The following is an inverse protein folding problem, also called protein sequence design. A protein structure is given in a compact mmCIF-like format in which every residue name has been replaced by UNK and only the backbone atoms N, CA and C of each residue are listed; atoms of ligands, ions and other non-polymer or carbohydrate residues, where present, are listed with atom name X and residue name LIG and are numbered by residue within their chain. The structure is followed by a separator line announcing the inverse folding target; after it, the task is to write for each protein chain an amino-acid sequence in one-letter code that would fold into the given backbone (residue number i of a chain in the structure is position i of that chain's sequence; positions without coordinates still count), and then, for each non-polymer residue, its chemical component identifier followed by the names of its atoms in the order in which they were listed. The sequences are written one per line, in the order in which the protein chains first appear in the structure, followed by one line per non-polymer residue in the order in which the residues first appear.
data_IF_326844409467
#
_entry.id   IF_326844409467
#
_cell.length_a   1.000
_cell.length_b   1.000
_cell.length_c   1.000
_cell.angle_alpha   90.00
_cell.angle_beta   90.00
_cell.angle_gamma   90.00
#
_symmetry.space_group_name_H-M   'P 1'
#
loop_
_entity.id
_entity.type
_entity.pdbx_description
1 polymer ?
#
# COMPACT_ATOMS: atom_id res chain seq x y z
N UNK A 1 -5.24 5.38 -18.16
CA UNK A 1 -4.96 6.90 -18.11
C UNK A 1 -4.20 7.60 -18.62
N UNK A 2 -2.98 6.82 -17.56
CA UNK A 2 -1.23 6.90 -17.44
C UNK A 2 -1.02 6.33 -18.83
N UNK A 3 -0.88 5.41 -19.50
CA UNK A 3 -0.15 5.06 -20.99
C UNK A 3 -0.43 5.66 -21.60
N UNK A 4 -2.11 6.76 -21.66
CA UNK A 4 -2.52 7.40 -22.82
C UNK A 4 -1.38 8.45 -23.03
N UNK A 5 -1.01 9.25 -21.41
CA UNK A 5 -0.05 10.29 -21.55
C UNK A 5 1.28 9.92 -21.51
N UNK A 6 1.71 8.70 -21.31
CA UNK A 6 3.02 8.24 -21.69
C UNK A 6 3.32 8.28 -23.37
N UNK A 7 2.15 7.97 -23.96
CA UNK A 7 1.90 8.22 -25.46
C UNK A 7 2.43 9.29 -26.23
N UNK A 8 1.36 10.02 -25.80
CA UNK A 8 1.29 11.56 -26.44
C UNK A 8 2.08 12.88 -25.25
N UNK A 9 2.93 11.94 -24.36
CA UNK A 9 3.57 13.37 -23.68
C UNK A 9 5.09 12.86 -24.03
N UNK A 10 5.37 11.60 -23.70
CA UNK A 10 6.82 11.01 -23.46
C UNK A 10 7.00 9.89 -24.80
N UNK A 11 6.12 9.83 -25.66
CA UNK A 11 6.88 9.09 -26.66
C UNK A 11 6.38 7.68 -26.20
N UNK A 12 5.54 7.19 -25.33
CA UNK A 12 5.82 5.95 -24.66
C UNK A 12 6.72 5.57 -23.99
N UNK A 13 7.41 6.42 -23.21
CA UNK A 13 8.71 5.96 -22.46
C UNK A 13 8.53 6.63 -21.00
N UNK A 14 8.81 6.16 -20.18
CA UNK A 14 9.03 6.28 -18.90
C UNK A 14 9.58 7.51 -18.50
N UNK A 15 9.38 8.61 -17.51
CA UNK A 15 9.58 9.81 -17.20
C UNK A 15 10.90 9.43 -16.13
N UNK A 16 11.84 10.24 -16.53
CA UNK A 16 13.13 9.71 -16.00
C UNK A 16 13.41 10.61 -14.71
N UNK A 17 12.35 11.60 -14.24
CA UNK A 17 12.60 12.43 -12.91
C UNK A 17 11.19 12.02 -12.38
N UNK A 18 11.41 12.10 -10.75
CA UNK A 18 9.98 11.77 -9.75
C UNK A 18 9.25 12.96 -10.00
N UNK A 19 9.30 13.95 -10.58
CA UNK A 19 7.73 15.16 -10.14
C UNK A 19 7.57 14.90 -11.78
N UNK A 20 8.31 14.42 -12.69
CA UNK A 20 6.99 13.85 -14.33
C UNK A 20 6.45 12.28 -13.60
N UNK A 21 7.21 11.50 -13.26
CA UNK A 21 6.45 10.68 -12.24
C UNK A 21 5.30 11.16 -11.84
N UNK A 22 5.53 11.89 -10.97
CA UNK A 22 3.73 12.08 -9.81
C UNK A 22 3.16 12.72 -10.81
N UNK A 23 3.16 13.46 -11.83
CA UNK A 23 2.19 14.26 -12.48
C UNK A 23 1.36 12.85 -13.17
N UNK A 24 2.06 11.96 -13.52
CA UNK A 24 1.05 10.64 -14.12
C UNK A 24 -0.02 10.28 -12.92
N UNK A 25 -1.09 10.21 -13.93
CA UNK A 25 -2.32 9.75 -12.56
C UNK A 25 -2.30 8.12 -12.20
N UNK A 26 -2.29 8.04 -10.77
CA UNK A 26 -2.06 6.71 -9.96
C UNK A 26 -0.28 6.45 -9.67
N UNK A 27 0.25 7.23 -9.67
CA UNK A 27 1.85 7.08 -9.68
C UNK A 27 1.93 7.92 -8.49
N UNK A 28 2.16 7.30 -6.58
CA UNK A 28 2.74 8.11 -5.62
C UNK A 28 4.34 7.95 -5.48
N UNK A 29 4.49 8.26 -4.24
CA UNK A 29 5.75 8.86 -4.24
C UNK A 29 6.51 7.04 -4.58
N UNK A 30 6.03 6.21 -3.53
CA UNK A 30 6.21 4.56 -3.79
C UNK A 30 6.28 4.22 -4.59
N UNK A 31 5.67 4.78 -5.73
CA UNK A 31 5.90 3.69 -7.43
C UNK A 31 6.63 4.51 -8.00
N UNK A 32 6.76 5.76 -8.06
CA UNK A 32 7.78 6.63 -8.50
C UNK A 32 9.22 6.39 -8.32
N UNK A 33 9.57 6.12 -6.52
CA UNK A 33 11.12 5.59 -6.36
C UNK A 33 11.17 4.17 -6.91
N UNK A 34 10.35 3.46 -6.79
CA UNK A 34 10.00 1.82 -7.46
C UNK A 34 10.92 1.95 -8.81
N UNK A 35 10.03 2.68 -9.59
CA UNK A 35 10.69 2.89 -11.44
C UNK A 35 11.80 3.55 -11.54
N UNK A 36 12.04 4.64 -11.07
CA UNK A 36 13.57 5.01 -11.05
C UNK A 36 14.30 4.22 -10.75
N UNK A 37 14.81 3.36 -9.48
CA UNK A 37 15.30 1.92 -8.81
C UNK A 37 15.48 1.38 -10.15
N UNK A 38 14.58 0.92 -10.34
CA UNK A 38 14.75 -0.40 -11.09
C UNK A 38 14.99 -0.20 -12.58
N UNK A 39 14.44 0.95 -13.13
CA UNK A 39 14.50 0.74 -14.43
C UNK A 39 15.64 1.74 -14.83
N UNK A 40 16.09 2.79 -14.05
CA UNK A 40 17.55 4.23 -14.05
C UNK A 40 18.19 3.47 -13.28
N UNK A 41 18.57 2.59 -12.14
CA UNK A 41 19.02 2.70 -11.58
C UNK A 41 19.35 3.38 -10.64
N UNK A 42 18.35 4.62 -10.21
CA UNK A 42 18.93 5.25 -9.13
C UNK A 42 19.11 5.20 -8.10
N UNK A 43 19.46 5.69 -6.80
CA UNK A 43 19.93 5.31 -5.55
C UNK A 43 18.83 5.90 -4.90
N UNK A 44 17.45 4.68 -5.13
CA UNK A 44 16.27 4.92 -4.35
C UNK A 44 15.49 4.42 -3.78
N UNK A 45 14.74 4.17 -2.21
CA UNK A 45 14.16 2.97 -1.79
C UNK A 45 13.07 3.56 -1.94
N UNK A 46 12.39 2.77 -1.98
CA UNK A 46 10.68 2.55 -2.03
C UNK A 46 10.60 1.84 -0.95
N UNK A 47 9.49 2.89 -0.14
CA UNK A 47 9.53 3.02 1.02
C UNK A 47 7.95 2.33 1.34
N UNK A 48 7.96 0.58 1.29
CA UNK A 48 7.09 0.22 1.41
C UNK A 48 6.71 -0.10 2.97
N UNK A 49 5.26 -1.07 3.37
CA UNK A 49 5.50 -1.61 4.79
C UNK A 49 6.67 -2.72 5.22
N UNK A 50 7.42 -3.64 4.16
CA UNK A 50 8.25 -4.44 4.44
C UNK A 50 9.50 -3.46 4.74
N UNK A 51 9.60 -2.86 3.82
CA UNK A 51 11.45 -2.07 3.91
C UNK A 51 11.12 -1.15 4.93
N UNK A 52 9.67 -0.39 5.50
CA UNK A 52 10.40 0.31 6.30
C UNK A 52 10.42 -1.00 7.28
N UNK A 53 9.88 -1.38 7.92
CA UNK A 53 9.73 -2.57 8.92
C UNK A 53 11.35 -2.99 8.68
N UNK A 54 12.22 -3.63 7.71
CA UNK A 54 13.22 -4.18 7.74
C UNK A 54 14.29 -3.13 8.43
N UNK A 55 14.28 -1.68 7.41
CA UNK A 55 15.06 -0.82 8.26
C UNK A 55 15.21 -0.62 9.71
N UNK A 56 13.71 -0.49 10.16
CA UNK A 56 13.47 -0.04 11.49
C UNK A 56 14.16 -1.16 12.42
N UNK A 57 14.69 -2.29 12.04
CA UNK A 57 15.06 -3.58 12.78
C UNK A 57 16.44 -3.56 12.37
N UNK A 58 16.49 -3.36 11.53
CA UNK A 58 18.30 -3.11 11.25
C UNK A 58 19.10 -2.46 11.92
N UNK A 59 18.16 -0.96 11.50
CA UNK A 59 18.99 0.50 12.48
C UNK A 59 18.94 1.12 13.50
N UNK A 60 17.68 0.28 13.54
CA UNK A 60 16.73 1.51 15.30
C UNK A 60 16.90 2.83 14.52
N UNK A 61 16.46 3.33 13.47
CA UNK A 61 16.95 4.39 12.88
C UNK A 61 15.55 5.24 12.53
N UNK A 62 15.69 6.51 12.42
CA UNK A 62 14.51 7.18 11.46
C UNK A 62 14.64 6.68 9.84
N UNK A 63 14.03 6.05 9.40
CA UNK A 63 13.50 5.47 7.87
C UNK A 63 14.37 6.60 6.91
N UNK A 64 14.36 8.06 7.34
CA UNK A 64 14.82 9.03 6.46
C UNK A 64 15.90 8.65 6.01
N UNK A 65 16.67 8.43 7.37
CA UNK A 65 18.19 8.84 7.27
C UNK A 65 18.73 7.54 6.80
N UNK A 66 18.14 6.18 7.17
CA UNK A 66 18.44 4.57 6.75
C UNK A 66 18.35 4.93 5.11
N UNK A 67 17.58 5.77 4.64
CA UNK A 67 17.16 5.72 3.29
C UNK A 67 18.57 5.88 2.14
N UNK A 68 19.58 6.86 2.79
CA UNK A 68 20.58 7.63 1.96
C UNK A 68 21.83 6.42 2.68
N UNK A 69 21.80 5.48 3.61
CA UNK A 69 23.11 4.48 3.30
C UNK A 69 22.92 3.84 2.24
N UNK A 70 21.74 3.54 1.54
CA UNK A 70 21.87 2.53 0.52
C UNK A 70 22.40 3.31 -0.92
N UNK A 71 23.49 3.41 -1.50
CA UNK A 71 24.05 3.84 -2.22
C UNK A 71 25.18 2.40 -3.36
N UNK A 72 24.40 2.01 -4.43
CA UNK A 72 25.59 1.12 -4.91
C UNK A 72 25.61 1.08 -6.02
N UNK A 73 26.08 0.25 -7.02
CA UNK A 73 26.16 -0.11 -8.36
C UNK A 73 24.99 -0.84 -9.37
N UNK A 74 24.14 -1.70 -8.07
CA UNK A 74 23.15 -1.85 -8.51
C UNK A 74 22.06 -2.09 -7.30
N UNK A 75 21.87 -0.02 -7.60
CA UNK A 75 20.47 -0.21 -6.89
C UNK A 75 19.05 -0.63 -6.87
N UNK A 76 18.76 -0.77 -8.12
CA UNK A 76 17.03 -1.74 -8.49
C UNK A 76 17.45 -3.05 -7.77
N UNK A 77 18.55 -3.44 -8.09
CA UNK A 77 18.49 -4.81 -7.07
C UNK A 77 18.40 -4.94 -5.95
N UNK A 78 19.25 -4.11 -5.18
CA UNK A 78 18.93 -3.69 -3.88
C UNK A 78 17.65 -3.19 -3.62
N UNK A 79 16.52 -2.32 -4.42
CA UNK A 79 15.56 -2.14 -3.75
C UNK A 79 14.51 -3.03 -3.98
N UNK A 80 14.65 -4.25 -5.20
CA UNK A 80 13.57 -4.98 -5.25
C UNK A 80 13.98 -6.44 -3.73
N UNK A 81 15.02 -6.46 -3.79
CA UNK A 81 16.00 -7.61 -2.84
C UNK A 81 15.45 -7.31 -1.27
N UNK A 82 15.53 -6.07 -0.93
CA UNK A 82 15.05 -5.23 0.28
C UNK A 82 13.32 -6.05 0.23
N UNK A 83 12.50 -5.39 -0.54
CA UNK A 83 11.19 -5.76 -0.50
C UNK A 83 10.70 -7.19 -0.39
N UNK A 84 11.57 -8.02 -0.90
CA UNK A 84 11.83 -9.72 -1.26
C UNK A 84 12.27 -10.23 0.37
N UNK A 85 13.24 -9.38 0.86
CA UNK A 85 13.51 -9.77 2.33
C UNK A 85 12.38 -9.45 3.35
N UNK A 86 12.54 -8.66 3.01
CA UNK A 86 11.00 -7.94 3.90
C UNK A 86 9.61 -8.66 4.39
N UNK A 87 9.35 -9.46 2.77
CA UNK A 87 8.38 -10.59 2.48
C UNK A 87 8.26 -12.13 2.97
N UNK A 88 9.75 -12.49 3.10
CA UNK A 88 10.13 -13.65 3.02
C UNK A 88 10.89 -14.00 4.10
N UNK A 89 11.91 -13.28 4.62
CA UNK A 89 12.70 -13.28 5.72
C UNK A 89 12.44 -12.82 7.02
N UNK A 90 12.29 -11.08 6.81
CA UNK A 90 11.89 -10.34 7.95
C UNK A 90 10.79 -9.98 7.97
N UNK A 91 9.27 -11.22 8.42
CA UNK A 91 8.56 -11.03 8.25
C UNK A 91 7.42 -10.29 9.64
N UNK A 92 6.47 -9.82 9.24
CA UNK A 92 5.62 -8.68 10.73
C UNK A 92 5.94 -10.05 11.73
N UNK A 93 5.30 -10.76 11.82
CA UNK A 93 4.87 -11.45 13.36
C UNK A 93 6.16 -12.05 13.28
N UNK A 94 6.18 -13.31 12.73
CA UNK A 94 7.99 -14.11 13.01
C UNK A 94 8.68 -14.20 12.18
N UNK A 95 9.68 -13.55 12.26
CA UNK A 95 10.56 -12.88 11.33
C UNK A 95 11.61 -14.27 11.12
N UNK A 96 12.21 -14.94 10.52
CA UNK A 96 12.68 -16.21 10.51
C UNK A 96 14.57 -15.42 10.64
N UNK A 97 14.66 -14.89 11.60
CA UNK A 97 16.22 -14.68 12.00
C UNK A 97 17.12 -15.64 11.79
N UNK A 98 16.99 -16.66 12.62
CA UNK A 98 17.89 -18.21 12.37
C UNK A 98 18.21 -18.15 10.49
N UNK A 99 17.53 -18.17 9.61
CA UNK A 99 18.15 -18.04 8.09
C UNK A 99 18.49 -16.54 8.04
N UNK A 100 18.20 -15.73 8.38
CA UNK A 100 18.97 -14.50 7.91
C UNK A 100 20.37 -14.03 8.25
N UNK A 101 20.95 -13.81 7.08
CA UNK A 101 22.39 -13.81 6.69
C UNK A 101 22.87 -12.82 7.27
N UNK A 102 22.22 -11.61 7.79
CA UNK A 102 22.44 -10.18 8.22
C UNK A 102 22.36 -9.85 9.28
N UNK A 103 21.81 -11.32 10.30
CA UNK A 103 21.75 -11.50 11.59
C UNK A 103 22.11 -10.53 12.77
N UNK A 104 24.00 -10.89 12.75
CA UNK A 104 24.53 -10.43 13.33
C UNK A 104 24.93 -8.86 13.12
N UNK A 105 24.25 -8.09 12.43
CA UNK A 105 24.62 -6.71 12.18
C UNK A 105 23.06 -6.29 12.74
N UNK A 106 22.01 -6.50 13.05
CA UNK A 106 20.57 -6.18 13.49
C UNK A 106 20.53 -5.52 14.54
N UNK A 107 20.29 -4.66 14.68
CA UNK A 107 19.97 -4.45 16.45
C UNK A 107 18.84 -5.05 17.28
N UNK A 108 17.68 -5.22 16.26
CA UNK A 108 16.49 -6.23 16.43
C UNK A 108 16.46 -7.14 17.11
N UNK A 109 17.78 -8.30 16.21
CA UNK A 109 18.20 -9.33 16.67
C UNK A 109 18.84 -9.43 18.14
N UNK A 110 20.16 -8.74 17.81
CA UNK A 110 21.08 -8.00 19.02
C UNK A 110 20.70 -7.54 20.32
N UNK A 111 19.25 -7.16 20.05
CA UNK A 111 18.91 -6.64 21.65
C UNK A 111 17.92 -7.37 22.35
N UNK A 112 17.96 -7.51 23.52
CA UNK A 112 17.73 -8.43 24.49
C UNK A 112 15.81 -8.28 24.47
N UNK A 113 15.40 -6.50 24.65
CA UNK A 113 14.17 -6.48 24.35
C UNK A 113 13.89 -6.17 22.85
N UNK A 114 12.98 -7.92 22.53
CA UNK A 114 12.71 -7.30 20.72
C UNK A 114 11.84 -6.08 20.76
N UNK A 115 12.51 -5.32 20.03
CA UNK A 115 11.46 -3.91 19.25
C UNK A 115 11.03 -4.32 18.91
N UNK A 116 9.21 -4.18 18.95
CA UNK A 116 7.70 -4.34 18.01
C UNK A 116 8.20 -3.37 17.82
N UNK A 117 7.86 -3.09 16.45
CA UNK A 117 7.82 -2.20 14.94
C UNK A 117 6.21 -2.11 15.21
N UNK A 118 5.48 -1.50 16.17
CA UNK A 118 4.52 -1.22 15.90
C UNK A 118 3.96 -0.28 14.76
N UNK A 119 3.03 -0.77 14.16
CA UNK A 119 2.34 -0.01 12.74
C UNK A 119 1.11 0.54 13.68
N UNK A 120 1.07 1.71 13.47
CA UNK A 120 0.26 2.80 14.16
C UNK A 120 -1.37 3.06 12.66
N UNK A 121 -1.84 1.05 12.93
CA UNK A 121 -2.69 1.32 11.73
C UNK A 121 -3.87 2.48 12.46
N UNK A 122 -4.28 4.00 11.87
CA UNK A 122 -5.50 3.82 12.56
C UNK A 122 -6.72 3.44 11.58
N UNK A 123 -7.61 2.75 11.70
CA UNK A 123 -8.66 1.80 11.66
C UNK A 123 -9.28 2.48 12.04
N UNK A 124 -10.03 3.65 10.46
CA UNK A 124 -11.24 4.66 10.87
C UNK A 124 -12.22 3.40 9.79
N UNK A 125 -13.00 3.24 11.04
CA UNK A 125 -14.17 2.28 10.98
C UNK A 125 -15.24 3.24 10.17
N UNK A 126 -16.52 3.21 9.48
CA UNK A 126 -17.56 3.96 8.90
C UNK A 126 -18.49 2.80 8.86
N UNK A 127 -19.31 3.42 9.44
CA UNK A 127 -20.65 2.29 9.53
C UNK A 127 -21.15 3.07 8.02
N UNK A 128 -22.13 1.83 7.48
CA UNK A 128 -23.11 2.09 5.92
C UNK A 128 -24.42 1.27 6.15
N UNK A 129 -25.12 1.94 5.82
CA UNK A 129 -26.72 1.35 5.88
C UNK A 129 -26.74 0.84 4.33
N UNK A 130 -27.02 -0.19 4.27
CA UNK A 130 -27.12 -1.10 2.42
C UNK A 130 -29.14 -0.96 2.79
N UNK A 131 -29.63 -0.22 1.57
CA UNK A 131 -31.08 -0.10 1.15
C UNK A 131 -31.01 -1.16 -0.04
N UNK A 132 -31.64 -2.20 -0.12
CA UNK A 132 -31.84 -3.14 -1.04
C UNK A 132 -33.58 -3.20 -1.54
N UNK A 133 -34.02 -2.35 -2.59
CA UNK A 133 -35.17 -2.18 -3.70
C UNK A 133 -35.41 -3.02 -3.86
N UNK A 134 -36.24 -4.64 -3.46
CA UNK A 134 -37.01 -5.68 -4.66
C UNK A 134 -38.14 -4.95 -5.05
N UNK A 135 -37.85 -5.50 -6.50
CA UNK A 135 -39.32 -5.33 -7.55
C UNK A 135 -40.29 -6.35 -6.98
N UNK A 136 -41.36 -5.79 -6.62
CA UNK A 136 -42.25 -7.46 -6.48
C UNK A 136 -42.24 -7.85 -7.44
N UNK A 137 -42.85 -9.38 -7.04
CA UNK A 137 -42.49 -10.34 -8.77
C UNK A 137 -41.69 -10.45 -9.45
N UNK A 138 -40.06 -9.73 -9.32
CA UNK A 138 -38.93 -9.98 -10.22
C UNK A 138 -37.94 -10.56 -9.23
N UNK A 139 -36.99 -11.04 -9.23
CA UNK A 139 -35.95 -11.45 -8.51
C UNK A 139 -34.47 -10.30 -9.01
N UNK A 140 -35.23 -8.99 -8.78
CA UNK A 140 -34.23 -7.90 -9.34
C UNK A 140 -34.03 -6.74 -8.55
N UNK A 141 -32.42 -6.69 -7.74
CA UNK A 141 -32.61 -5.64 -7.12
C UNK A 141 -31.93 -3.88 -7.82
N UNK A 142 -32.86 -2.90 -7.50
CA UNK A 142 -32.28 -1.94 -7.53
C UNK A 142 -30.62 -1.54 -7.79
N UNK A 143 -30.11 -0.86 -8.42
CA UNK A 143 -28.62 -0.41 -8.71
C UNK A 143 -28.62 1.16 -8.48
N UNK A 144 -27.77 1.68 -7.69
CA UNK A 144 -27.74 3.26 -8.17
C UNK A 144 -26.07 3.68 -8.05
N UNK A 145 -25.62 4.46 -9.07
CA UNK A 145 -24.54 4.65 -9.17
C UNK A 145 -24.09 6.26 -8.22
N UNK A 146 -25.02 6.41 -7.21
CA UNK A 146 -24.87 7.39 -6.09
C UNK A 146 -24.49 6.59 -5.27
N UNK A 147 -23.36 6.36 -4.55
CA UNK A 147 -23.36 6.02 -3.18
C UNK A 147 -21.56 6.76 -2.33
N UNK A 148 -21.91 6.26 -0.95
CA UNK A 148 -20.47 7.27 -0.84
C UNK A 148 -19.17 6.73 -0.19
N UNK A 149 -19.46 5.31 -0.42
CA UNK A 149 -18.54 4.61 -0.50
C UNK A 149 -16.96 4.88 -1.76
N UNK A 150 -16.25 6.29 -1.60
CA UNK A 150 -15.20 6.23 -2.47
C UNK A 150 -15.03 5.95 -3.44
N UNK A 151 -13.90 4.58 -3.51
CA UNK A 151 -13.65 4.11 -4.55
C UNK A 151 -14.50 3.03 -5.34
N UNK A 152 -15.45 2.81 -4.57
CA UNK A 152 -16.77 2.03 -5.22
C UNK A 152 -17.79 3.58 -5.96
N UNK A 153 -17.88 4.64 -5.33
CA UNK A 153 -18.47 5.35 -6.21
C UNK A 153 -19.07 5.51 -7.53
N UNK A 154 -18.25 4.23 -8.14
CA UNK A 154 -18.31 4.33 -9.39
C UNK A 154 -19.46 3.42 -10.26
N UNK A 155 -19.44 2.31 -9.09
CA UNK A 155 -20.24 1.23 -9.62
C UNK A 155 -21.61 1.39 -8.86
N UNK A 156 -22.50 0.38 -9.80
CA UNK A 156 -24.07 0.13 -9.65
C UNK A 156 -23.92 -0.33 -8.59
N UNK A 157 -24.40 0.04 -7.21
CA UNK A 157 -24.58 -0.91 -5.78
C UNK A 157 -25.57 -0.37 -5.88
N UNK A 158 -26.32 -1.17 -4.66
CA UNK A 158 -27.72 -1.01 -3.57
C UNK A 158 -27.05 0.27 -3.01
N UNK A 159 -28.65 1.10 -3.12
CA UNK A 159 -28.21 2.36 -2.13
C UNK A 159 -27.84 2.18 -0.92
N UNK A 160 -26.75 2.60 -0.88
CA UNK A 160 -25.77 3.00 0.38
C UNK A 160 -25.52 4.20 1.40
N UNK A 161 -26.27 4.43 2.55
CA UNK A 161 -25.80 5.76 2.97
C UNK A 161 -24.79 5.43 4.29
N UNK A 162 -24.19 6.32 4.41
CA UNK A 162 -23.54 6.63 5.82
C UNK A 162 -24.26 7.04 6.88
N UNK A 163 -23.90 5.93 7.90
CA UNK A 163 -24.52 6.46 9.26
C UNK A 163 -23.64 6.51 10.41
N UNK A 164 -24.26 7.47 11.53
CA UNK A 164 -23.21 7.95 12.49
C UNK A 164 -22.91 6.20 13.29
N UNK A 165 -24.05 5.53 13.70
CA UNK A 165 -24.19 4.66 15.10
C UNK A 165 -24.57 3.26 14.02
N UNK A 166 -24.15 2.15 14.93
CA UNK A 166 -24.53 0.73 13.85
C UNK A 166 -25.59 0.69 14.27
N UNK A 167 -26.72 0.32 13.38
CA UNK A 167 -28.26 -0.41 13.40
C UNK A 167 -28.01 -1.63 14.46
N UNK A 168 -28.54 -2.08 15.12
CA UNK A 168 -28.93 -3.23 15.62
C UNK A 168 -30.00 -4.15 15.29
N UNK A 169 -30.91 -3.34 14.48
CA UNK A 169 -32.60 -4.22 14.02
C UNK A 169 -32.40 -4.48 12.31
N UNK A 170 -31.60 -5.39 12.03
CA UNK A 170 -31.69 -5.64 10.20
C UNK A 170 -33.50 -6.05 10.21
N UNK A 171 -34.08 -5.18 10.11
CA UNK A 171 -35.40 -5.14 9.38
C UNK A 171 -35.74 -6.16 8.05
N UNK A 172 -35.10 -7.73 7.58
CA UNK A 172 -35.65 -7.85 6.37
C UNK A 172 -36.88 -7.58 5.89
N UNK A 173 -37.15 -6.36 5.27
CA UNK A 173 -38.67 -5.87 4.65
C UNK A 173 -38.53 -7.05 3.87
N UNK A 174 -38.79 -8.26 3.44
CA UNK A 174 -39.64 -9.06 2.64
C UNK A 174 -40.67 -8.62 2.69
N UNK A 175 -41.51 -8.23 1.94
CA UNK A 175 -43.18 -8.37 1.79
C UNK A 175 -43.42 -8.31 0.15
#
# INVERSE_FOLDING_TARGET
KTSKILIKKYNGEIPKTFEKLKELPGIGDYTANVLLALIYNEPRIALDGNVKRVLFRLFNANIKDAANLFKTRRNGDLAEALMEFGALICKPKEPKCYECKIKKMCTYYLSESKIKFKRKIKIQSKNYDIFCYLKKNKKQIALTKNNDLGFLKKFNLPNIKKVSKKNKNWKFLCN
#
